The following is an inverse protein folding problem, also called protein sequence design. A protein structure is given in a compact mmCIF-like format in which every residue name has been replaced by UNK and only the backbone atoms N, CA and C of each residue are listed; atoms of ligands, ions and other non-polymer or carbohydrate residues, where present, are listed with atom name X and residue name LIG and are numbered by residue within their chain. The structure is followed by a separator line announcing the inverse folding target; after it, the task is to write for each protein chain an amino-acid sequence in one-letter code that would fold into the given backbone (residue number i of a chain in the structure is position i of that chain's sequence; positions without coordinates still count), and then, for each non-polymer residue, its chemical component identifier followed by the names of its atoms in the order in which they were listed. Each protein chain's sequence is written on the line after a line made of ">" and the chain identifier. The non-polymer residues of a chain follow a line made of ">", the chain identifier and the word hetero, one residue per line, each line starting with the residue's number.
data_IF_994946875541
#
_entry.id   IF_994946875541
#
_cell.length_a   1.000
_cell.length_b   1.000
_cell.length_c   1.000
_cell.angle_alpha   90.00
_cell.angle_beta   90.00
_cell.angle_gamma   90.00
#
_symmetry.space_group_name_H-M   'P 1'
#
loop_
_entity.id
_entity.type
_entity.pdbx_description
1 polymer ?
#
# COMPACT_ATOMS: atom_id res chain seq x y z
N UNK A 1 22.70 9.69 62.56
CA UNK A 1 23.16 10.37 61.38
C UNK A 1 23.16 9.52 60.29
N UNK A 2 21.60 8.92 59.90
CA UNK A 2 21.30 7.82 58.72
C UNK A 2 21.00 8.81 57.33
N UNK A 3 21.51 8.64 56.32
CA UNK A 3 21.46 9.03 55.04
C UNK A 3 20.61 8.14 54.31
N UNK A 4 19.66 8.27 54.10
CA UNK A 4 18.47 7.85 53.08
C UNK A 4 19.28 8.21 51.86
N UNK A 5 19.37 7.02 51.06
CA UNK A 5 19.62 7.19 49.33
C UNK A 5 18.17 6.60 49.06
N UNK A 6 17.40 8.56 48.51
CA UNK A 6 16.46 8.16 47.10
C UNK A 6 16.83 7.51 45.79
N UNK A 7 16.75 6.41 45.62
CA UNK A 7 17.06 5.92 44.26
C UNK A 7 15.39 6.16 43.47
N UNK A 8 16.00 7.25 42.88
CA UNK A 8 14.77 8.01 41.64
C UNK A 8 14.79 6.80 40.47
N UNK A 9 14.06 6.10 40.16
CA UNK A 9 13.77 5.12 38.99
C UNK A 9 13.42 5.73 37.96
N UNK A 10 14.19 6.10 36.68
CA UNK A 10 13.56 7.22 35.91
C UNK A 10 13.30 6.11 35.00
N UNK A 11 11.48 6.19 34.80
CA UNK A 11 10.72 5.44 33.93
C UNK A 11 11.42 5.69 32.79
N UNK A 12 11.55 5.69 31.92
CA UNK A 12 12.30 6.22 30.36
C UNK A 12 10.31 5.43 29.50
N UNK A 13 10.03 6.79 28.74
CA UNK A 13 8.41 6.36 28.18
C UNK A 13 9.14 5.23 27.22
N UNK A 14 8.87 4.09 26.99
CA UNK A 14 9.68 3.18 25.66
C UNK A 14 8.27 4.32 24.47
N UNK A 15 9.01 4.98 23.79
CA UNK A 15 8.22 5.42 22.43
C UNK A 15 7.90 4.59 21.78
N UNK A 16 6.44 3.61 21.76
CA UNK A 16 6.09 2.93 20.74
C UNK A 16 6.58 3.28 19.61
N UNK A 17 7.45 3.24 18.92
CA UNK A 17 7.33 3.03 16.94
C UNK A 17 7.01 2.04 16.33
N UNK A 18 5.90 3.47 15.70
CA UNK A 18 5.28 2.11 15.10
C UNK A 18 5.75 2.05 13.62
N UNK A 19 5.63 0.96 13.67
CA UNK A 19 7.06 0.35 12.95
C UNK A 19 6.42 0.77 11.24
N UNK A 20 7.35 1.53 10.72
CA UNK A 20 6.78 1.68 9.19
C UNK A 20 7.55 1.17 8.27
N UNK A 21 7.94 -0.52 8.48
CA UNK A 21 8.45 -1.07 8.19
C UNK A 21 9.22 -1.30 6.61
N UNK A 22 7.93 -1.25 5.91
CA UNK A 22 8.04 -1.27 4.28
C UNK A 22 8.98 -0.07 4.14
N UNK A 23 8.71 1.42 4.25
CA UNK A 23 9.23 2.53 3.56
C UNK A 23 10.64 2.25 4.06
N UNK A 24 11.25 1.96 5.00
CA UNK A 24 13.00 1.95 4.91
C UNK A 24 13.40 0.48 4.79
N UNK A 25 12.98 -0.35 4.00
CA UNK A 25 13.34 -1.54 3.35
C UNK A 25 13.69 -1.35 1.66
N UNK A 26 14.81 -1.90 1.23
CA UNK A 26 15.17 -1.67 0.18
C UNK A 26 14.85 -2.21 -1.22
N UNK A 27 14.22 -1.39 -2.62
CA UNK A 27 13.69 -1.88 -2.93
C UNK A 27 14.44 -3.05 -4.23
N UNK A 28 13.73 -4.02 -4.53
CA UNK A 28 14.26 -5.05 -5.24
C UNK A 28 13.58 -4.80 -6.52
N UNK A 29 14.19 -5.28 -7.66
CA UNK A 29 12.76 -5.65 -8.76
C UNK A 29 13.86 -6.09 -10.07
N UNK A 30 12.98 -7.50 -10.07
CA UNK A 30 13.08 -8.13 -10.92
C UNK A 30 13.05 -7.86 -12.42
N UNK A 31 13.50 -7.96 -13.68
CA UNK A 31 13.03 -8.03 -15.06
C UNK A 31 13.54 -8.92 -16.44
N UNK A 32 13.16 -8.84 -17.61
CA UNK A 32 13.98 -9.31 -18.09
C UNK A 32 14.59 -8.32 -18.96
N UNK A 33 14.17 -7.31 -18.88
CA UNK A 33 15.00 -5.96 -19.52
C UNK A 33 14.61 -5.07 -18.83
N UNK A 34 16.12 -3.85 -18.51
CA UNK A 34 15.59 -2.38 -18.10
C UNK A 34 16.48 -1.58 -18.25
N UNK A 35 15.37 -0.44 -18.97
CA UNK A 35 16.19 1.07 -19.38
C UNK A 35 16.22 1.76 -18.72
N UNK A 36 17.53 2.85 -18.30
CA UNK A 36 17.20 3.80 -17.57
C UNK A 36 17.60 5.49 -18.62
N UNK A 37 16.80 6.38 -18.66
CA UNK A 37 17.52 8.03 -18.96
C UNK A 37 17.58 8.77 -17.63
N UNK A 38 18.89 9.26 -17.57
CA UNK A 38 18.98 9.80 -16.80
C UNK A 38 18.61 11.15 -16.64
N UNK A 39 18.83 11.76 -17.59
CA UNK A 39 18.40 13.17 -18.04
C UNK A 39 16.59 13.27 -17.94
N UNK A 40 15.84 12.40 -18.69
CA UNK A 40 14.19 12.15 -17.79
C UNK A 40 14.41 11.89 -16.56
N UNK A 41 15.13 11.19 -15.72
CA UNK A 41 14.95 10.76 -14.63
C UNK A 41 13.40 9.44 -14.39
N UNK A 42 14.23 8.31 -15.82
CA UNK A 42 13.22 7.77 -15.91
C UNK A 42 13.73 6.11 -16.40
N UNK A 43 13.37 5.80 -15.85
CA UNK A 43 13.56 3.75 -15.55
C UNK A 43 12.44 3.38 -16.15
N UNK A 44 12.58 2.09 -16.95
CA UNK A 44 11.52 1.48 -17.36
C UNK A 44 12.34 -0.24 -17.21
N UNK A 45 11.32 -1.18 -16.42
CA UNK A 45 11.24 -2.44 -16.57
C UNK A 45 10.50 -3.09 -17.00
N UNK A 46 10.47 -3.85 -18.44
CA UNK A 46 9.77 -5.01 -19.00
C UNK A 46 10.04 -6.31 -18.99
N UNK A 47 9.13 -7.01 -19.08
CA UNK A 47 8.92 -8.40 -18.92
C UNK A 47 8.89 -9.15 -17.59
N UNK A 48 7.85 -9.85 -17.06
CA UNK A 48 7.59 -10.65 -15.69
C UNK A 48 8.24 -9.79 -14.68
N UNK A 49 8.02 -8.57 -14.80
CA UNK A 49 8.64 -7.55 -13.29
C UNK A 49 8.06 -7.65 -12.43
N UNK A 50 9.28 -8.17 -11.35
CA UNK A 50 8.65 -8.38 -10.08
C UNK A 50 9.30 -7.67 -9.15
N UNK A 51 8.66 -6.67 -8.14
CA UNK A 51 8.96 -5.58 -7.76
C UNK A 51 8.53 -6.63 -6.07
N UNK A 52 9.72 -5.93 -5.28
CA UNK A 52 9.74 -6.25 -3.41
C UNK A 52 10.10 -5.31 -2.59
N UNK A 53 9.72 -4.60 -1.56
CA UNK A 53 9.83 -3.81 -0.78
C UNK A 53 9.36 -4.49 0.98
N UNK A 54 9.88 -4.97 1.39
CA UNK A 54 9.40 -5.33 2.58
C UNK A 54 8.11 -6.35 2.49
N UNK A 55 7.27 -5.96 3.20
CA UNK A 55 6.24 -6.71 2.43
C UNK A 55 5.31 -6.39 1.36
N UNK A 56 5.95 -5.49 0.36
CA UNK A 56 4.80 -5.12 -0.45
C UNK A 56 5.87 -6.09 -1.65
N UNK A 57 4.89 -6.65 -2.63
CA UNK A 57 4.83 -7.22 -4.04
C UNK A 57 4.10 -7.11 -4.71
N UNK A 58 4.45 -6.26 -5.69
CA UNK A 58 4.29 -5.99 -7.26
C UNK A 58 4.48 -6.95 -8.48
N UNK A 59 3.78 -7.56 -9.24
CA UNK A 59 4.05 -8.80 -10.15
C UNK A 59 3.09 -7.38 -11.44
N UNK A 60 3.85 -7.37 -12.87
CA UNK A 60 3.58 -6.64 -13.80
C UNK A 60 4.40 -6.91 -14.86
N UNK A 61 3.54 -6.62 -16.49
CA UNK A 61 4.58 -6.74 -17.37
C UNK A 61 5.58 -6.03 -17.68
N UNK A 62 4.91 -4.66 -16.92
CA UNK A 62 6.15 -3.32 -17.09
C UNK A 62 5.60 -2.46 -16.16
N UNK A 63 6.81 -1.70 -15.70
CA UNK A 63 6.94 -0.54 -14.54
C UNK A 63 7.55 0.43 -15.18
N UNK A 64 7.29 1.40 -15.29
CA UNK A 64 7.63 2.51 -15.59
C UNK A 64 7.92 3.30 -14.05
N UNK A 65 9.42 4.11 -13.72
CA UNK A 65 9.63 4.98 -12.35
C UNK A 65 10.29 5.90 -13.18
N UNK A 66 9.01 7.50 -12.63
CA UNK A 66 9.83 8.66 -12.80
C UNK A 66 9.78 9.24 -11.49
N UNK A 67 11.04 10.20 -11.46
CA UNK A 67 11.31 10.68 -10.48
C UNK A 67 11.46 12.54 -10.71
N UNK A 68 10.85 13.12 -9.82
CA UNK A 68 10.62 14.60 -9.88
C UNK A 68 11.92 15.34 -9.70
N UNK A 69 12.25 16.42 -9.58
CA UNK A 69 13.39 17.88 -9.19
C UNK A 69 13.30 17.12 -8.02
N UNK A 70 12.46 17.23 -7.04
CA UNK A 70 12.44 17.28 -5.44
C UNK A 70 12.81 15.80 -4.98
N UNK A 71 13.08 14.83 -5.94
CA UNK A 71 13.26 13.61 -5.69
C UNK A 71 11.85 12.31 -5.21
N UNK A 72 10.88 13.11 -5.91
CA UNK A 72 9.63 12.64 -5.56
C UNK A 72 9.25 11.26 -7.01
N UNK A 73 8.94 9.80 -6.16
CA UNK A 73 8.78 8.61 -7.70
C UNK A 73 7.19 8.56 -7.93
N UNK A 74 7.20 8.75 -9.05
CA UNK A 74 5.61 7.87 -9.74
C UNK A 74 5.62 6.96 -10.79
N UNK A 75 5.40 5.80 -9.99
CA UNK A 75 5.24 4.84 -10.41
C UNK A 75 4.16 4.40 -11.44
N UNK A 76 4.12 3.38 -12.69
CA UNK A 76 2.99 3.10 -13.26
C UNK A 76 3.44 1.90 -13.69
N UNK A 77 2.61 0.61 -13.15
CA UNK A 77 2.69 -0.70 -13.54
C UNK A 77 1.31 -1.30 -14.70
N UNK A 78 1.69 -1.68 -15.61
CA UNK A 78 0.86 -2.20 -16.19
C UNK A 78 1.15 -3.64 -16.42
N UNK A 79 -0.10 -4.37 -16.41
CA UNK A 79 -0.32 -5.86 -17.02
C UNK A 79 -1.41 -6.48 -17.28
N UNK A 80 -1.92 -7.59 -17.20
CA UNK A 80 -3.20 -8.54 -18.12
C UNK A 80 -3.59 -9.64 -16.44
N UNK A 81 -3.45 -9.15 -15.63
CA UNK A 81 -3.53 -7.86 -14.31
C UNK A 81 -2.10 -7.73 -14.09
N UNK A 82 -1.68 -6.52 -13.62
CA UNK A 82 -0.42 -6.30 -12.80
C UNK A 82 -1.44 -6.47 -10.98
N UNK A 83 -0.50 -6.94 -10.64
CA UNK A 83 -1.19 -7.65 -9.33
C UNK A 83 0.10 -7.11 -7.86
N UNK A 84 -0.52 -6.50 -6.61
CA UNK A 84 0.27 -5.96 -5.61
C UNK A 84 -0.76 -6.68 -4.32
N UNK A 85 0.47 -6.90 -3.60
CA UNK A 85 0.04 -6.80 -2.51
C UNK A 85 1.22 -6.34 -0.76
N UNK A 86 0.41 -6.74 -0.11
CA UNK A 86 0.97 -5.48 1.15
C UNK A 86 0.58 -5.75 2.44
N UNK A 87 1.11 -6.12 3.44
CA UNK A 87 0.75 -6.13 4.95
C UNK A 87 0.61 -5.08 5.18
N UNK A 88 -0.37 -4.78 6.20
CA UNK A 88 -0.78 -3.46 6.49
C UNK A 88 -0.06 -3.65 8.15
N UNK A 89 0.38 -2.41 8.70
CA UNK A 89 0.41 -2.10 10.23
C UNK A 89 -0.27 -2.92 10.86
N UNK A 90 -0.51 -3.56 11.78
CA UNK A 90 -1.61 -4.08 12.88
C UNK A 90 -2.00 -2.50 13.63
N UNK A 91 -3.45 -3.09 13.76
CA UNK A 91 -4.12 -1.96 14.54
C UNK A 91 -4.85 -2.77 15.45
N UNK A 92 -4.64 -2.14 16.91
CA UNK A 92 -5.39 -2.54 18.25
C UNK A 92 -6.76 -3.15 18.08
N UNK A 93 -7.23 -4.10 18.32
CA UNK A 93 -6.08 -5.08 19.45
C UNK A 93 -5.72 -6.36 18.44
N UNK A 94 -5.27 -6.27 17.15
CA UNK A 94 -4.54 -7.38 16.72
C UNK A 94 -3.41 -7.28 16.64
N UNK A 95 -3.25 -7.90 16.28
CA UNK A 95 -1.16 -8.05 16.80
C UNK A 95 -0.42 -8.50 15.45
N UNK A 96 -1.25 -8.60 14.41
CA UNK A 96 -0.67 -9.22 12.60
C UNK A 96 -1.85 -8.32 11.81
N UNK A 97 -1.07 -7.10 11.15
CA UNK A 97 -1.80 -6.20 9.60
C UNK A 97 -2.35 -7.17 9.09
N UNK A 98 -3.52 -6.97 8.79
CA UNK A 98 -4.28 -7.80 7.61
C UNK A 98 -3.42 -7.57 6.32
N UNK A 99 -3.85 -8.41 5.35
CA UNK A 99 -3.16 -8.10 3.98
C UNK A 99 -4.19 -7.56 3.46
N UNK A 100 -3.77 -6.56 2.13
CA UNK A 100 -4.12 -5.56 1.48
C UNK A 100 -3.51 -6.89 -0.10
N UNK A 101 -5.12 -6.98 -0.92
CA UNK A 101 -3.87 -7.05 -2.10
C UNK A 101 -5.00 -6.44 -3.29
N UNK A 102 -4.32 -6.23 -4.55
CA UNK A 102 -5.01 -5.82 -5.42
C UNK A 102 -4.63 -6.16 -6.84
N UNK A 103 -5.37 -5.72 -7.95
CA UNK A 103 -5.09 -5.98 -8.81
C UNK A 103 -5.75 -4.88 -10.24
N UNK A 104 -5.72 -4.47 -11.32
CA UNK A 104 -5.70 -3.87 -11.99
C UNK A 104 -5.10 -3.94 -13.43
N UNK A 105 -5.46 -3.74 -14.12
CA UNK A 105 -4.72 -3.71 -16.24
C UNK A 105 -3.59 -2.44 -15.66
N UNK A 106 -3.94 -1.24 -15.19
CA UNK A 106 -3.14 -0.15 -15.09
C UNK A 106 -3.08 -0.06 -13.14
N UNK A 107 -1.83 -0.17 -12.92
CA UNK A 107 -1.79 0.80 -11.34
C UNK A 107 -0.90 2.50 -12.05
N UNK A 108 -1.04 2.97 -10.56
CA UNK A 108 -0.23 4.55 -10.37
C UNK A 108 0.10 4.97 -8.97
N UNK A 109 1.28 4.73 -9.08
CA UNK A 109 1.43 5.63 -7.61
C UNK A 109 2.17 6.79 -7.47
N UNK A 110 1.82 7.63 -6.35
CA UNK A 110 2.04 8.96 -6.35
C UNK A 110 2.95 8.78 -5.01
N UNK A 111 4.15 9.18 -4.84
CA UNK A 111 4.93 8.97 -3.92
C UNK A 111 4.89 10.32 -2.72
N UNK A 112 4.69 11.42 -3.41
CA UNK A 112 4.14 12.50 -3.09
C UNK A 112 2.89 13.25 -2.89
N UNK A 113 1.68 12.46 -3.07
CA UNK A 113 0.62 12.22 -2.55
C UNK A 113 0.45 10.73 -1.96
N UNK A 114 0.89 10.20 -1.85
CA UNK A 114 0.63 9.08 -1.29
C UNK A 114 -0.88 8.19 -1.68
N UNK A 115 -0.70 8.58 -3.23
CA UNK A 115 -2.12 7.81 -3.21
C UNK A 115 -1.82 7.20 -4.45
N UNK A 116 -2.62 5.82 -4.34
CA UNK A 116 -2.39 4.35 -5.29
C UNK A 116 -4.08 4.63 -6.10
N UNK A 117 -3.05 4.60 -7.52
CA UNK A 117 -4.66 4.02 -8.55
C UNK A 117 -4.63 3.07 -9.30
N UNK A 118 -5.83 2.79 -9.36
CA UNK A 118 -6.11 1.66 -10.02
C UNK A 118 -7.06 1.64 -11.08
N UNK A 119 -6.94 1.19 -12.37
CA UNK A 119 -7.67 1.53 -13.58
C UNK A 119 -8.26 0.01 -14.12
N UNK A 120 -9.27 0.05 -14.26
CA UNK A 120 -9.71 -1.25 -15.90
C UNK A 120 -9.59 -2.05 -14.99
N UNK A 121 -10.73 -2.70 -14.76
CA UNK A 121 -11.08 -4.19 -13.71
C UNK A 121 -10.59 -4.40 -12.60
N UNK A 122 -10.53 -2.92 -12.12
CA UNK A 122 -10.03 -3.00 -10.28
C UNK A 122 -10.61 -3.79 -9.32
N UNK A 123 -9.40 -4.45 -8.59
CA UNK A 123 -10.20 -5.47 -7.11
C UNK A 123 -9.40 -4.77 -6.35
N UNK A 124 -9.83 -4.82 -5.15
CA UNK A 124 -8.87 -4.89 -3.98
C UNK A 124 -9.41 -5.61 -2.50
N UNK A 125 -8.94 -6.57 -2.30
CA UNK A 125 -9.44 -7.64 -1.55
C UNK A 125 -8.53 -6.88 -0.10
N UNK A 126 -9.36 -6.56 1.57
CA UNK A 126 -8.84 -6.74 2.38
C UNK A 126 -9.32 -7.64 3.90
N UNK A 127 -8.67 -8.72 4.43
CA UNK A 127 -8.94 -9.47 5.58
C UNK A 127 -10.33 -9.94 4.76
N UNK A 128 -10.20 -10.41 3.77
CA UNK A 128 -11.37 -11.10 3.04
C UNK A 128 -12.84 -9.91 2.45
N UNK A 129 -12.65 -8.84 2.86
CA UNK A 129 -13.72 -8.07 2.25
C UNK A 129 -12.91 -7.78 1.29
N UNK A 130 -13.95 -7.83 -0.15
CA UNK A 130 -13.46 -7.24 -1.51
C UNK A 130 -14.44 -6.15 -1.73
N UNK A 131 -13.74 -5.55 -2.67
CA UNK A 131 -13.80 -4.84 -3.59
C UNK A 131 -14.04 -4.39 -5.17
N UNK A 132 -14.66 -3.94 -6.46
CA UNK A 132 -14.47 -4.03 -7.44
C UNK A 132 -14.97 -3.28 -8.15
N UNK A 133 -14.09 -2.46 -8.88
CA UNK A 133 -14.61 -1.37 -9.87
C UNK A 133 -13.71 -1.37 -11.08
N UNK A 134 -14.02 -0.09 -12.32
CA UNK A 134 -13.25 0.12 -13.05
C UNK A 134 -12.50 1.22 -12.82
N UNK A 135 -12.04 1.78 -11.45
CA UNK A 135 -11.38 2.62 -10.76
C UNK A 135 -11.57 2.47 -9.31
N UNK A 136 -9.91 2.38 -9.25
CA UNK A 136 -10.05 2.40 -7.16
C UNK A 136 -9.26 3.38 -6.68
N UNK A 137 -9.36 4.14 -5.90
CA UNK A 137 -8.53 4.99 -5.37
C UNK A 137 -8.24 5.25 -4.20
N UNK A 138 -6.90 4.78 -3.40
CA UNK A 138 -6.64 4.54 -2.27
C UNK A 138 -5.68 5.78 -2.18
N UNK A 139 -6.20 6.41 -0.75
CA UNK A 139 -4.72 7.49 -0.38
C UNK A 139 -4.54 7.56 1.29
N UNK A 140 -3.34 6.76 1.04
CA UNK A 140 -2.60 6.13 2.06
C UNK A 140 -2.59 7.53 3.55
N UNK A 141 -2.50 8.45 3.07
CA UNK A 141 -2.39 9.63 4.19
C UNK A 141 -3.58 9.70 5.02
N UNK A 142 -5.08 9.66 4.09
CA UNK A 142 -5.91 10.11 4.99
C UNK A 142 -6.93 8.82 5.17
N UNK A 143 -6.56 7.77 4.60
CA UNK A 143 -6.95 6.12 4.67
C UNK A 143 -8.65 6.53 3.70
N UNK A 144 -8.37 7.03 3.08
CA UNK A 144 -9.41 7.33 2.19
C UNK A 144 -9.65 6.56 0.85
N UNK A 145 -10.55 5.84 0.76
CA UNK A 145 -10.81 5.16 0.01
C UNK A 145 -12.11 4.97 -1.16
N UNK A 146 -11.89 5.05 -2.35
CA UNK A 146 -12.93 5.25 -3.77
C UNK A 146 -13.21 4.06 -4.68
N UNK A 147 -14.30 3.70 -4.72
CA UNK A 147 -14.52 2.84 -5.98
C UNK A 147 -15.42 3.51 -6.80
N UNK A 148 -14.79 3.28 -8.04
CA UNK A 148 -15.99 3.99 -9.31
C UNK A 148 -16.06 2.78 -10.51
N UNK A 149 -17.06 2.83 -10.99
CA UNK A 149 -17.42 2.02 -12.02
C UNK A 149 -16.98 2.44 -13.22
N UNK A 150 -16.69 4.32 -13.58
CA UNK A 150 -16.39 4.53 -14.54
C UNK A 150 -14.63 4.84 -14.68
N UNK A 151 -14.22 5.29 -15.37
CA UNK A 151 -12.66 4.92 -15.77
C UNK A 151 -11.85 5.73 -15.09
N UNK A 152 -12.13 6.94 -13.71
CA UNK A 152 -11.87 7.89 -13.29
C UNK A 152 -12.42 8.13 -11.99
N UNK A 153 -11.88 9.16 -11.43
CA UNK A 153 -12.74 9.71 -10.06
C UNK A 153 -14.02 10.27 -10.39
N UNK A 154 -14.89 9.58 -9.51
CA UNK A 154 -16.38 9.85 -9.81
C UNK A 154 -17.05 9.89 -11.14
N UNK A 155 -16.30 9.11 -11.78
CA UNK A 155 -17.12 8.87 -13.50
C UNK A 155 -18.11 7.78 -13.00
N UNK A 156 -19.26 7.79 -13.68
CA UNK A 156 -20.05 7.20 -13.96
C UNK A 156 -20.39 6.57 -14.96
N UNK A 157 -20.71 5.17 -14.81
CA UNK A 157 -21.10 4.04 -16.26
C UNK A 157 -20.87 2.17 -15.80
N UNK A 158 -21.97 1.66 -15.28
CA UNK A 158 -21.52 0.71 -14.50
C UNK A 158 -21.90 0.13 -13.38
N UNK A 159 -22.03 -0.67 -12.63
CA UNK A 159 -21.66 -0.87 -10.76
C UNK A 159 -20.43 -1.03 -10.77
N UNK A 160 -20.11 -0.91 -8.93
CA UNK A 160 -19.52 -1.34 -8.29
C UNK A 160 -19.97 -2.34 -7.55
N UNK A 161 -18.93 -3.53 -7.16
CA UNK A 161 -19.35 -4.31 -6.06
C UNK A 161 -18.79 -4.30 -5.47
N UNK A 162 -19.32 -4.59 -3.74
CA UNK A 162 -18.69 -4.83 -2.89
C UNK A 162 -18.97 -6.51 -2.21
N UNK A 163 -18.23 -6.96 -1.93
CA UNK A 163 -18.46 -8.49 -0.61
C UNK A 163 -17.66 -8.37 0.64
N UNK A 164 -18.46 -7.97 1.72
CA UNK A 164 -18.23 -7.83 2.93
C UNK A 164 -18.55 -9.02 3.98
N UNK A 165 -17.42 -8.99 5.23
CA UNK A 165 -17.54 -10.26 6.04
C UNK A 165 -18.35 -9.84 7.20
N UNK A 166 -18.73 -10.86 7.51
CA UNK A 166 -19.28 -10.18 8.74
C UNK A 166 -18.62 -10.08 9.51
N UNK A 167 -18.15 -8.96 10.87
CA UNK A 167 -17.63 -9.03 11.72
C UNK A 167 -17.87 -10.15 13.04
N UNK A 168 -17.06 -10.60 13.43
CA UNK A 168 -17.25 -11.57 15.08
C UNK A 168 -17.88 -10.42 15.83
N UNK A 169 -19.40 -10.68 16.41
CA UNK A 169 -19.62 -9.94 17.87
C UNK A 169 -18.12 -9.49 18.75
N UNK A 170 -17.54 -8.41 18.97
CA UNK A 170 -16.63 -8.22 19.88
C UNK A 170 -17.39 -8.94 21.11
N UNK A 171 -16.71 -10.04 21.88
CA UNK A 171 -17.32 -10.40 23.04
C UNK A 171 -17.19 -9.40 24.28
N UNK A 172 -18.08 -8.59 24.57
CA UNK A 172 -18.23 -7.67 25.60
C UNK A 172 -18.07 -8.77 26.94
N UNK A 173 -16.43 -7.87 27.32
CA UNK A 173 -16.09 -8.70 28.68
C UNK A 173 -17.26 -8.43 29.90
N UNK A 174 -17.62 -9.18 29.59
CA UNK A 174 -18.50 -9.05 30.88
C UNK A 174 -17.88 -8.68 32.46
N UNK A 175 -18.97 -7.96 32.92
CA UNK A 175 -18.66 -7.24 34.24
C UNK A 175 -18.64 -8.32 35.20
#
# INVERSE_FOLDING_TARGET
>A
MRRALLAALLAWPMAAFADKTDRDKPTQIEANRMSADDTRRLTIFEGAVVLTRGTIRLTADRVVVRQDAEGYQFATATGKPARFRQRQDPKPPDTEGAWIEGEAMRMEMDDRSGKIELFDNARVNRGGDEVAGNYILVDQRSDFFSVSAGKGPGASGGRVRAILQPKAPTAEAGK
#
